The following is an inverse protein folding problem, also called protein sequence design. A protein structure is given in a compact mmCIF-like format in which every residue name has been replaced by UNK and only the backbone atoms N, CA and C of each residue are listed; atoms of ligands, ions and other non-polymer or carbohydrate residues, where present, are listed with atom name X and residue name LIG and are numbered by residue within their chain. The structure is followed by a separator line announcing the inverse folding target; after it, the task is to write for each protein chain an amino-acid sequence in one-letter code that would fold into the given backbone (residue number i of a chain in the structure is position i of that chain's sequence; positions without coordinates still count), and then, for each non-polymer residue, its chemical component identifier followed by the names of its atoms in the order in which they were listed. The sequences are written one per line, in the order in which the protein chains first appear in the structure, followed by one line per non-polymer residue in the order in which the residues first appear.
data_IF_821239686687
#
_entry.id   IF_821239686687
#
_cell.length_a   1.000
_cell.length_b   1.000
_cell.length_c   1.000
_cell.angle_alpha   90.00
_cell.angle_beta   90.00
_cell.angle_gamma   90.00
#
_symmetry.space_group_name_H-M   'P 1'
#
loop_
_entity.id
_entity.type
_entity.pdbx_description
1 polymer ?
#
# COMPACT_ATOMS: atom_id res chain seq x y z
N UNK A 1 -14.59 -17.00 31.21
CA UNK A 1 -15.38 -17.38 30.77
C UNK A 1 -15.34 -18.85 31.17
N UNK A 2 -16.38 -19.44 32.17
CA UNK A 2 -16.59 -20.48 32.33
C UNK A 2 -18.12 -21.48 31.62
N UNK A 3 -18.61 -22.85 32.19
CA UNK A 3 -19.65 -23.28 31.68
C UNK A 3 -20.37 -22.73 33.07
N UNK A 4 -21.84 -23.08 33.13
CA UNK A 4 -22.76 -23.09 34.09
C UNK A 4 -22.81 -24.29 35.03
N UNK A 5 -22.64 -24.17 35.99
CA UNK A 5 -22.16 -25.50 36.59
C UNK A 5 -23.28 -25.33 38.39
N UNK A 6 -24.27 -24.59 38.05
CA UNK A 6 -24.77 -24.65 39.13
C UNK A 6 -26.11 -25.99 39.21
N UNK A 7 -26.50 -26.33 40.47
CA UNK A 7 -27.17 -28.12 40.63
C UNK A 7 -28.25 -28.05 39.21
N UNK A 8 -28.80 -27.72 39.06
CA UNK A 8 -30.08 -26.98 37.89
C UNK A 8 -29.23 -26.87 36.95
N UNK A 9 -28.14 -27.18 36.59
CA UNK A 9 -27.45 -27.06 35.03
C UNK A 9 -27.59 -28.27 34.27
N UNK A 10 -27.95 -28.01 32.67
CA UNK A 10 -27.74 -29.30 31.98
C UNK A 10 -26.60 -29.72 32.24
N UNK A 11 -26.76 -31.25 32.92
CA UNK A 11 -25.61 -31.89 32.65
C UNK A 11 -25.27 -32.39 30.77
N UNK A 12 -23.78 -32.61 30.66
CA UNK A 12 -23.86 -32.18 28.91
C UNK A 12 -24.55 -32.20 28.27
N UNK A 13 -24.76 -30.71 27.85
CA UNK A 13 -26.13 -30.50 26.80
C UNK A 13 -25.33 -30.00 25.54
N UNK A 14 -24.11 -30.25 25.46
CA UNK A 14 -23.35 -29.62 24.59
C UNK A 14 -22.02 -30.94 24.11
N UNK A 15 -21.99 -32.02 24.79
CA UNK A 15 -21.45 -33.40 25.16
C UNK A 15 -20.55 -33.22 26.34
N UNK A 16 -20.19 -34.83 26.71
CA UNK A 16 -19.16 -34.66 27.47
C UNK A 16 -18.32 -33.81 28.84
N UNK A 17 -19.03 -33.59 29.83
CA UNK A 17 -18.61 -32.20 30.40
C UNK A 17 -18.95 -30.96 30.09
N UNK A 18 -19.89 -30.74 29.29
CA UNK A 18 -20.11 -29.52 28.83
C UNK A 18 -21.24 -29.24 28.87
N UNK A 19 -21.74 -28.78 30.54
CA UNK A 19 -23.24 -28.13 31.05
C UNK A 19 -23.29 -27.27 30.09
N UNK A 20 -25.05 -26.85 30.27
CA UNK A 20 -25.74 -25.67 29.69
C UNK A 20 -27.00 -25.33 30.41
N UNK A 21 -27.13 -24.37 30.18
CA UNK A 21 -28.46 -23.61 30.46
C UNK A 21 -29.66 -24.25 29.93
N UNK A 22 -30.93 -24.63 30.59
CA UNK A 22 -32.19 -25.22 30.54
C UNK A 22 -33.29 -24.03 31.24
N UNK A 23 -34.35 -24.24 30.35
CA UNK A 23 -35.84 -23.38 30.55
C UNK A 23 -36.14 -24.42 31.29
N UNK A 24 -35.96 -25.31 32.32
CA UNK A 24 -36.72 -26.02 33.33
C UNK A 24 -37.57 -27.08 32.13
N UNK A 25 -38.44 -28.08 32.82
CA UNK A 25 -39.61 -28.69 32.30
C UNK A 25 -40.48 -28.85 32.95
N UNK A 26 -41.59 -27.99 33.26
CA UNK A 26 -42.49 -28.77 34.64
C UNK A 26 -43.36 -29.60 34.49
N UNK A 27 -43.48 -30.69 33.35
CA UNK A 27 -43.84 -31.98 32.91
C UNK A 27 -43.34 -33.05 33.30
N UNK A 28 -42.04 -32.84 33.43
CA UNK A 28 -40.76 -34.05 33.98
C UNK A 28 -40.16 -33.36 34.90
N UNK A 29 -40.79 -32.24 36.05
CA UNK A 29 -40.52 -31.73 37.25
C UNK A 29 -39.04 -31.22 36.92
N UNK A 30 -38.77 -31.12 36.10
CA UNK A 30 -37.10 -30.15 35.76
C UNK A 30 -37.00 -28.61 36.02
N UNK A 31 -36.55 -28.62 36.90
CA UNK A 31 -36.04 -27.01 37.28
C UNK A 31 -35.30 -26.12 36.12
N UNK A 32 -35.68 -24.99 36.20
CA UNK A 32 -34.64 -24.25 34.96
C UNK A 32 -33.60 -23.54 36.05
N UNK A 33 -32.34 -23.52 35.28
CA UNK A 33 -30.95 -23.21 35.38
C UNK A 33 -31.11 -21.97 36.36
N UNK A 34 -31.07 -22.13 37.82
CA UNK A 34 -30.31 -21.06 38.56
C UNK A 34 -29.11 -20.53 38.15
N UNK A 35 -28.94 -19.26 38.04
CA UNK A 35 -27.80 -18.63 38.11
C UNK A 35 -27.05 -18.01 39.07
N UNK A 36 -25.92 -18.17 39.12
CA UNK A 36 -24.90 -18.23 40.26
C UNK A 36 -23.57 -16.54 39.58
N UNK A 37 -23.53 -15.67 40.78
CA UNK A 37 -22.30 -14.95 40.70
C UNK A 37 -20.94 -14.88 39.71
N UNK A 38 -20.52 -16.57 39.65
CA UNK A 38 -19.25 -16.68 39.42
C UNK A 38 -19.14 -16.77 37.82
N UNK A 39 -20.51 -17.31 36.78
CA UNK A 39 -20.71 -17.41 35.99
C UNK A 39 -20.68 -15.49 35.38
N UNK A 40 -21.74 -15.08 36.25
CA UNK A 40 -21.83 -13.38 35.71
C UNK A 40 -20.68 -12.83 35.55
N UNK A 41 -19.73 -12.94 37.13
CA UNK A 41 -18.30 -12.26 36.89
C UNK A 41 -17.49 -13.00 36.00
N UNK A 42 -17.55 -14.00 35.51
CA UNK A 42 -16.41 -14.38 34.65
C UNK A 42 -17.17 -13.77 32.98
N UNK A 43 -18.43 -13.70 32.62
CA UNK A 43 -18.94 -12.88 31.58
C UNK A 43 -18.69 -11.42 31.19
N UNK A 44 -18.63 -10.82 32.73
CA UNK A 44 -18.39 -9.63 33.14
C UNK A 44 -16.46 -9.02 32.55
N UNK A 45 -15.85 -9.82 33.27
CA UNK A 45 -14.57 -9.73 33.08
C UNK A 45 -14.04 -10.62 31.55
N UNK A 46 -14.48 -11.06 30.92
CA UNK A 46 -14.31 -11.08 29.49
C UNK A 46 -14.98 -9.93 28.91
N UNK A 47 -15.45 -9.29 28.85
CA UNK A 47 -16.30 -7.99 28.57
C UNK A 47 -14.99 -6.66 28.66
N UNK A 48 -14.85 -6.77 30.28
CA UNK A 48 -13.81 -5.68 30.87
C UNK A 48 -12.68 -6.37 30.22
N UNK A 49 -11.83 -7.27 30.21
CA UNK A 49 -10.79 -7.74 29.49
C UNK A 49 -10.31 -6.97 28.05
N UNK A 50 -11.03 -7.31 27.25
CA UNK A 50 -11.33 -7.08 25.72
C UNK A 50 -11.32 -5.29 25.88
N UNK A 51 -11.95 -4.38 26.46
CA UNK A 51 -11.88 -3.21 26.49
C UNK A 51 -10.56 -2.91 27.28
N UNK A 52 -10.07 -3.13 28.66
CA UNK A 52 -8.90 -3.02 29.08
C UNK A 52 -7.91 -3.11 28.09
N UNK A 53 -7.72 -4.46 27.47
CA UNK A 53 -6.34 -4.72 26.35
C UNK A 53 -6.69 -4.02 25.49
N UNK A 54 -7.32 -3.01 25.11
CA UNK A 54 -7.62 -2.16 24.08
C UNK A 54 -7.06 -1.18 24.34
N UNK A 55 -6.56 -0.53 25.35
CA UNK A 55 -6.18 0.27 26.21
C UNK A 55 -7.17 1.74 26.30
N UNK A 56 -8.54 1.12 26.40
CA UNK A 56 -9.52 1.75 27.13
C UNK A 56 -9.96 1.72 28.49
N UNK A 57 -10.18 2.98 29.64
CA UNK A 57 -10.59 2.46 31.22
C UNK A 57 -12.14 2.57 30.93
N UNK A 58 -12.41 1.14 32.18
CA UNK A 58 -14.04 0.82 31.90
C UNK A 58 -14.71 2.62 32.98
N UNK A 59 -15.72 2.72 32.08
CA UNK A 59 -16.97 3.80 32.43
C UNK A 59 -18.49 3.00 32.50
N UNK A 60 -18.69 3.21 33.84
CA UNK A 60 -19.60 2.80 34.09
C UNK A 60 -21.54 3.05 33.35
N UNK A 61 -20.96 4.42 33.05
CA UNK A 61 -21.68 5.73 32.92
C UNK A 61 -22.12 5.04 31.10
N UNK A 62 -20.92 4.68 29.96
CA UNK A 62 -20.60 4.29 28.71
C UNK A 62 -21.47 3.08 28.77
N UNK A 63 -21.89 3.02 27.51
CA UNK A 63 -23.14 1.69 27.16
C UNK A 63 -22.38 0.95 25.64
N UNK A 64 -21.12 1.51 24.99
CA UNK A 64 -20.91 1.24 23.37
C UNK A 64 -19.45 1.25 24.04
N UNK A 65 -18.22 0.64 25.18
CA UNK A 65 -17.16 0.67 25.61
C UNK A 65 -16.39 -0.74 24.84
N UNK A 66 -17.44 -1.96 24.45
CA UNK A 66 -16.87 -3.22 23.87
C UNK A 66 -16.73 -3.03 22.01
N UNK A 67 -17.58 -2.17 21.60
CA UNK A 67 -17.86 -1.47 20.28
C UNK A 67 -16.43 -0.79 20.13
N UNK A 68 -16.01 0.27 20.75
CA UNK A 68 -15.05 1.08 20.83
C UNK A 68 -13.68 0.35 20.96
N UNK A 69 -13.85 -0.28 21.87
CA UNK A 69 -12.71 -1.47 21.67
C UNK A 69 -12.60 -2.19 20.95
N UNK A 70 -13.01 -2.87 20.04
CA UNK A 70 -13.12 -3.77 18.89
C UNK A 70 -13.05 -2.81 17.84
N UNK A 71 -13.10 -1.76 17.79
CA UNK A 71 -12.85 -0.87 16.29
C UNK A 71 -11.49 0.10 16.74
N UNK A 72 -10.84 -0.34 17.94
CA UNK A 72 -9.59 0.19 18.09
C UNK A 72 -8.64 -0.68 18.19
N UNK A 73 -8.92 -1.97 18.70
CA UNK A 73 -8.22 -3.18 18.00
C UNK A 73 -7.91 -3.53 16.53
N UNK A 74 -9.15 -3.33 16.22
CA UNK A 74 -8.88 -3.56 14.60
C UNK A 74 -8.31 -2.93 13.66
N UNK A 75 -8.00 -1.64 14.11
CA UNK A 75 -7.71 -0.11 13.38
C UNK A 75 -6.28 -0.51 13.69
N UNK A 76 -6.18 -0.81 15.34
CA UNK A 76 -4.58 -0.34 15.59
C UNK A 76 -4.02 -1.74 15.32
N UNK A 77 -4.45 -2.88 14.53
CA UNK A 77 -3.73 -3.64 14.08
C UNK A 77 -3.49 -3.47 12.17
N UNK A 78 -4.53 -2.97 11.75
CA UNK A 78 -4.43 -2.07 10.55
C UNK A 78 -3.10 -0.98 9.86
N UNK A 79 -2.28 -0.33 11.38
CA UNK A 79 -1.48 0.30 10.59
C UNK A 79 -0.20 0.24 9.77
N UNK A 80 -0.48 -1.62 9.70
CA UNK A 80 0.93 -1.43 8.72
C UNK A 80 0.03 -1.87 7.64
N UNK A 81 -1.22 -1.84 7.15
CA UNK A 81 -1.88 -1.74 5.94
C UNK A 81 -1.76 -0.54 5.39
N UNK A 82 -1.73 -0.37 4.21
CA UNK A 82 -1.77 1.25 3.53
C UNK A 82 -2.97 1.17 2.90
N UNK A 83 -3.37 2.28 3.03
CA UNK A 83 -5.13 2.71 3.01
C UNK A 83 -5.69 3.25 1.76
N UNK A 84 -6.30 2.87 1.08
CA UNK A 84 -6.54 3.31 -0.12
C UNK A 84 -6.68 4.94 -0.53
N UNK A 85 -7.07 5.48 0.51
CA UNK A 85 -7.51 7.05 0.76
C UNK A 85 -6.00 8.03 0.22
N UNK A 86 -5.18 7.37 0.75
CA UNK A 86 -4.03 7.79 1.31
C UNK A 86 -3.21 7.89 0.23
N UNK A 87 -3.53 7.57 -1.13
CA UNK A 87 -2.70 7.11 -2.24
C UNK A 87 -0.82 7.06 -2.00
N UNK A 88 -0.75 6.05 -0.72
CA UNK A 88 0.38 5.59 -1.04
C UNK A 88 1.62 6.47 -0.19
N UNK A 89 0.88 7.85 0.26
CA UNK A 89 1.51 9.06 1.16
C UNK A 89 1.77 8.38 2.39
N UNK A 90 1.34 7.37 3.01
CA UNK A 90 0.94 7.07 4.29
C UNK A 90 2.59 5.54 3.97
N UNK A 91 2.93 5.43 3.07
CA UNK A 91 4.28 4.19 3.34
C UNK A 91 5.07 4.85 3.51
N UNK A 92 6.01 4.27 4.51
CA UNK A 92 6.97 4.25 5.96
C UNK A 92 8.44 4.31 5.29
N UNK A 93 8.56 3.49 4.18
CA UNK A 93 9.43 3.98 3.53
C UNK A 93 9.51 3.91 1.95
N UNK A 94 9.62 4.91 1.33
CA UNK A 94 9.65 4.74 -0.05
C UNK A 94 10.88 4.46 -0.82
N UNK A 95 12.08 4.50 -0.21
CA UNK A 95 12.95 3.99 -0.51
C UNK A 95 13.15 2.61 -0.81
N UNK A 96 12.64 2.10 0.18
CA UNK A 96 12.84 0.58 0.07
C UNK A 96 11.34 -0.21 -0.90
N UNK A 97 10.35 0.12 -1.16
CA UNK A 97 9.09 -0.08 -1.93
C UNK A 97 9.64 0.17 -3.13
N UNK A 98 10.45 1.23 -3.69
CA UNK A 98 11.47 1.59 -4.83
C UNK A 98 11.93 0.69 -5.01
N UNK A 99 12.41 -0.41 -4.48
CA UNK A 99 14.01 -1.16 -4.36
C UNK A 99 13.34 -2.55 -4.65
N UNK A 100 11.60 -2.53 -3.85
CA UNK A 100 11.30 -3.73 -3.97
C UNK A 100 10.72 -3.99 -5.28
N UNK A 101 10.09 -3.03 -5.79
CA UNK A 101 9.60 -3.05 -7.45
C UNK A 101 10.53 -2.79 -8.34
N UNK A 102 11.92 -3.14 -7.96
CA UNK A 102 13.25 -3.34 -9.02
C UNK A 102 12.74 -1.43 -9.93
N UNK A 103 12.57 -0.66 -9.92
CA UNK A 103 12.35 0.72 -10.52
C UNK A 103 13.51 1.31 -10.65
N UNK A 104 14.64 0.94 -9.64
CA UNK A 104 16.34 1.29 -9.73
C UNK A 104 16.02 3.41 -9.71
N UNK A 105 17.13 3.73 -9.78
CA UNK A 105 17.23 5.35 -10.25
C UNK A 105 16.17 5.69 -11.11
N UNK A 106 15.52 5.52 -12.18
CA UNK A 106 14.16 6.04 -13.09
C UNK A 106 13.01 6.37 -12.06
N UNK A 107 12.90 5.77 -11.02
CA UNK A 107 11.61 6.29 -10.46
C UNK A 107 11.99 7.62 -9.14
N UNK A 108 13.29 8.30 -9.43
CA UNK A 108 13.47 9.42 -8.98
C UNK A 108 13.42 10.18 -10.21
N UNK A 109 13.63 10.06 -11.20
CA UNK A 109 13.86 10.87 -12.55
C UNK A 109 12.61 11.46 -12.62
N UNK A 110 12.43 13.13 -13.44
CA UNK A 110 11.19 13.43 -14.21
C UNK A 110 11.01 12.18 -15.15
N UNK A 111 9.88 12.90 -15.86
CA UNK A 111 9.83 12.14 -17.52
C UNK A 111 10.08 13.53 -18.29
N UNK A 112 10.61 13.03 -19.53
CA UNK A 112 10.99 14.46 -20.50
C UNK A 112 9.19 14.89 -20.65
N UNK A 113 9.31 16.32 -20.65
CA UNK A 113 7.56 17.05 -21.02
C UNK A 113 7.68 17.44 -22.64
N UNK A 114 8.70 17.36 -23.54
CA UNK A 114 8.66 17.28 -24.57
C UNK A 114 9.45 16.02 -25.34
N UNK A 115 9.58 15.89 -26.61
CA UNK A 115 10.41 15.27 -27.40
C UNK A 115 12.04 15.82 -27.51
N UNK A 116 11.80 17.06 -27.15
CA UNK A 116 12.37 18.21 -27.41
C UNK A 116 13.41 18.52 -26.17
N UNK A 117 13.07 17.89 -25.41
CA UNK A 117 13.38 17.97 -23.42
C UNK A 117 15.04 17.59 -23.08
N UNK A 118 16.06 17.83 -23.61
CA UNK A 118 17.36 17.74 -23.44
C UNK A 118 17.84 17.82 -21.65
N UNK A 119 16.88 18.17 -20.51
CA UNK A 119 17.38 18.03 -19.24
C UNK A 119 18.10 17.03 -18.97
N UNK A 120 18.96 16.94 -18.62
CA UNK A 120 20.02 15.89 -17.70
C UNK A 120 19.04 15.02 -17.06
N UNK A 121 19.05 14.16 -16.77
CA UNK A 121 18.44 13.07 -15.32
C UNK A 121 17.05 12.79 -15.75
N UNK A 122 16.58 12.99 -16.84
CA UNK A 122 15.13 12.82 -17.25
C UNK A 122 14.84 11.12 -17.52
N UNK A 123 13.99 10.58 -17.51
CA UNK A 123 13.51 9.76 -18.45
C UNK A 123 12.83 10.06 -19.57
N UNK A 124 13.60 8.87 -20.74
CA UNK A 124 13.05 9.47 -22.04
C UNK A 124 11.41 8.60 -22.13
N UNK A 125 10.94 10.01 -22.91
CA UNK A 125 9.49 9.83 -23.08
C UNK A 125 9.14 8.98 -24.65
N UNK A 126 8.84 7.73 -24.65
CA UNK A 126 8.62 6.68 -25.57
C UNK A 126 9.57 5.84 -26.63
N UNK A 127 11.03 5.67 -25.25
CA UNK A 127 12.09 4.87 -26.12
C UNK A 127 12.87 5.70 -27.45
N UNK A 128 12.69 6.84 -27.86
CA UNK A 128 12.87 7.61 -28.70
C UNK A 128 14.39 7.69 -28.53
N UNK A 129 15.34 6.92 -29.51
CA UNK A 129 17.27 6.57 -29.12
C UNK A 129 18.07 8.18 -29.03
N UNK A 130 17.49 9.02 -29.82
CA UNK A 130 17.89 10.26 -29.85
C UNK A 130 17.56 12.13 -29.75
N UNK A 131 17.92 12.50 -28.59
CA UNK A 131 17.88 14.07 -28.35
C UNK A 131 18.30 14.25 -29.57
N UNK A 132 17.84 14.40 -30.53
CA UNK A 132 17.90 15.22 -31.46
C UNK A 132 18.02 17.11 -31.30
N UNK A 133 19.15 18.04 -31.67
CA UNK A 133 19.25 19.43 -31.38
C UNK A 133 19.06 19.98 -32.87
N UNK A 134 17.42 20.20 -33.35
CA UNK A 134 16.79 20.54 -34.44
C UNK A 134 17.00 21.86 -34.48
N UNK A 135 18.63 22.20 -35.33
CA UNK A 135 18.33 23.59 -36.06
C UNK A 135 17.08 23.66 -37.15
N UNK A 136 16.01 24.70 -37.02
CA UNK A 136 15.13 24.76 -37.95
C UNK A 136 15.99 25.02 -39.38
N UNK A 137 16.04 23.98 -40.07
CA UNK A 137 16.60 23.78 -41.27
C UNK A 137 15.10 23.89 -42.40
N UNK A 138 15.33 25.22 -43.16
CA UNK A 138 14.00 26.31 -44.32
C UNK A 138 15.11 27.05 -45.28
N UNK A 139 14.41 26.88 -46.29
CA UNK A 139 14.96 27.54 -47.53
C UNK A 139 15.55 28.91 -46.92
N UNK A 140 16.27 29.88 -46.84
CA UNK A 140 17.26 30.91 -47.00
C UNK A 140 17.49 30.82 -45.36
N UNK A 141 17.48 29.68 -44.41
CA UNK A 141 18.52 29.46 -44.06
C UNK A 141 19.47 28.58 -43.39
N UNK A 142 20.21 28.63 -44.04
CA UNK A 142 21.38 27.27 -44.36
C UNK A 142 22.28 27.30 -42.97
N UNK A 143 22.45 25.98 -42.46
CA UNK A 143 23.45 25.85 -41.90
C UNK A 143 25.02 25.80 -42.51
N UNK A 144 25.61 26.52 -42.54
CA UNK A 144 26.84 26.84 -43.17
C UNK A 144 28.12 26.28 -42.75
N UNK A 145 27.89 25.80 -41.62
CA UNK A 145 28.92 25.95 -40.35
C UNK A 145 28.60 24.38 -39.72
N UNK A 146 30.07 23.23 -39.69
CA UNK A 146 29.89 22.04 -38.99
C UNK A 146 31.42 22.25 -38.10
N UNK A 147 32.26 23.25 -37.77
CA UNK A 147 33.71 23.02 -37.45
C UNK A 147 33.63 22.83 -35.75
N UNK A 148 32.86 23.19 -34.94
CA UNK A 148 32.38 22.51 -33.57
C UNK A 148 32.22 21.41 -33.48
N UNK A 149 32.01 20.42 -34.02
CA UNK A 149 31.25 19.16 -33.75
C UNK A 149 32.39 18.05 -32.97
N UNK A 150 32.13 17.58 -31.80
CA UNK A 150 32.99 16.58 -31.69
C UNK A 150 33.75 15.91 -32.68
N UNK A 151 35.01 15.53 -32.80
CA UNK A 151 35.20 14.61 -33.81
C UNK A 151 34.80 13.34 -34.16
N UNK A 152 33.85 12.49 -33.67
CA UNK A 152 32.88 11.37 -34.02
C UNK A 152 31.77 11.59 -34.15
N UNK A 153 31.24 12.66 -34.50
CA UNK A 153 29.70 13.18 -34.79
C UNK A 153 29.52 12.91 -36.60
N UNK A 154 28.52 12.66 -36.92
CA UNK A 154 27.86 12.23 -37.66
C UNK A 154 26.65 13.26 -38.21
N UNK A 155 27.64 14.39 -39.18
CA UNK A 155 26.60 14.96 -39.78
C UNK A 155 25.85 14.81 -41.50
N UNK A 156 25.05 14.90 -41.75
CA UNK A 156 23.78 14.97 -43.22
C UNK A 156 23.72 16.74 -43.33
N UNK A 157 24.82 16.96 -44.52
CA UNK A 157 25.07 18.04 -45.41
C UNK A 157 24.08 18.05 -47.11
N UNK A 158 23.72 19.30 -47.36
CA UNK A 158 23.62 19.38 -49.03
C UNK A 158 24.86 19.32 -49.92
N UNK A 159 25.22 18.85 -50.72
CA UNK A 159 26.37 18.65 -51.69
C UNK A 159 27.64 20.17 -51.51
N UNK A 160 26.49 21.13 -51.55
CA UNK A 160 26.73 22.50 -51.76
C UNK A 160 27.50 23.11 -50.63
N UNK A 161 27.45 22.66 -49.52
CA UNK A 161 27.93 23.21 -47.85
C UNK A 161 29.34 23.85 -48.29
N UNK A 162 30.04 24.58 -47.38
CA UNK A 162 31.28 24.62 -47.82
C UNK A 162 32.16 23.92 -47.47
N UNK A 163 31.57 23.18 -46.26
CA UNK A 163 32.66 21.85 -45.57
C UNK A 163 32.08 20.61 -45.62
N UNK A 164 31.92 19.41 -46.26
CA UNK A 164 31.08 18.46 -45.86
C UNK A 164 32.48 17.57 -45.37
N UNK A 165 32.18 16.44 -43.81
CA UNK A 165 33.41 15.52 -44.27
C UNK A 165 33.54 14.58 -45.50
N UNK A 166 34.55 14.80 -45.72
CA UNK A 166 34.85 14.04 -47.15
C UNK A 166 34.50 12.47 -46.56
N UNK A 167 33.47 12.27 -47.37
CA UNK A 167 33.34 10.70 -47.71
C UNK A 167 34.34 10.37 -48.35
N UNK A 168 35.63 9.77 -47.83
CA UNK A 168 36.57 8.53 -48.77
C UNK A 168 35.81 7.65 -49.17
N UNK A 169 35.69 7.32 -50.18
CA UNK A 169 35.22 6.46 -50.93
C UNK A 169 36.69 5.31 -51.61
N UNK A 170 37.27 4.55 -50.45
CA UNK A 170 37.94 3.83 -50.96
C UNK A 170 37.56 3.35 -52.33
N UNK A 171 38.16 3.77 -53.27
CA UNK A 171 38.55 2.70 -54.52
C UNK A 171 39.24 1.59 -54.44
N UNK A 172 38.34 0.68 -54.93
CA UNK A 172 39.10 -0.57 -55.42
C UNK A 172 40.09 -0.43 -55.84
#
# INVERSE_FOLDING_TARGET
MHRIDTPTAQADKFGPGKNGFTNGDPATGRRATDLNSDMWDAVQEEICAVIEKSGLALNKDQHDQLYQAIVKIITSKIPDALLKKNNLSDLTDKVLARASLELKTAALADVQTSKDDITAGRVLVNGGALALRTTLAGAGRPLTDFNDLPANSVSFGYDNATEHPRLHWLSS
#
